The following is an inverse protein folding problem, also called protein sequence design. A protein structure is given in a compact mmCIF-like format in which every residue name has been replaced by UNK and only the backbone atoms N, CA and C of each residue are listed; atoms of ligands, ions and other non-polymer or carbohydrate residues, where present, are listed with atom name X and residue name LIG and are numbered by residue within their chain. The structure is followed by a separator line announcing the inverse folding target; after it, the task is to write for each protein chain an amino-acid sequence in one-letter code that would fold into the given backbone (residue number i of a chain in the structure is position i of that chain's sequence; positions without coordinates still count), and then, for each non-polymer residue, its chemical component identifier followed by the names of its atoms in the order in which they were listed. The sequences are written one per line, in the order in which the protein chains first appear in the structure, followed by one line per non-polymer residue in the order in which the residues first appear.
data_IF_196763147249
#
_entry.id   IF_196763147249
#
_cell.length_a   1.000
_cell.length_b   1.000
_cell.length_c   1.000
_cell.angle_alpha   90.00
_cell.angle_beta   90.00
_cell.angle_gamma   90.00
#
_symmetry.space_group_name_H-M   'P 1'
#
loop_
_entity.id
_entity.type
_entity.pdbx_description
1 polymer ?
#
# COMPACT_ATOMS: atom_id res chain seq x y z
N UNK A 1 -27.42 7.42 7.88
CA UNK A 1 -25.71 7.00 7.49
C UNK A 1 -25.37 7.10 6.01
N UNK A 2 -24.71 7.68 5.65
CA UNK A 2 -24.18 8.54 4.12
C UNK A 2 -23.78 6.74 3.86
N UNK A 3 -24.37 5.89 2.77
CA UNK A 3 -23.95 5.07 1.97
C UNK A 3 -22.25 5.72 1.77
N UNK A 4 -21.40 5.25 1.79
CA UNK A 4 -20.32 5.35 0.67
C UNK A 4 -19.90 5.01 -0.35
N UNK A 5 -20.58 5.61 -1.58
CA UNK A 5 -20.63 4.81 -2.69
C UNK A 5 -19.29 4.93 -3.02
N UNK A 6 -18.77 3.61 -3.98
CA UNK A 6 -17.73 3.50 -4.63
C UNK A 6 -17.48 4.09 -5.56
N UNK A 7 -16.84 5.19 -6.14
CA UNK A 7 -16.25 5.92 -6.92
C UNK A 7 -15.45 5.06 -8.48
N UNK A 8 -14.51 4.74 -7.63
CA UNK A 8 -13.28 3.99 -8.15
C UNK A 8 -12.65 2.45 -8.03
N UNK A 9 -11.92 1.79 -8.46
CA UNK A 9 -11.28 0.79 -7.94
C UNK A 9 -10.20 -0.06 -8.61
N UNK A 10 -9.43 0.47 -8.82
CA UNK A 10 -7.81 -0.53 -9.56
C UNK A 10 -7.44 -1.41 -8.41
N UNK A 11 -6.73 -2.27 -9.30
CA UNK A 11 -5.68 -3.04 -8.71
C UNK A 11 -4.03 -2.95 -9.07
N UNK A 12 -3.11 -3.04 -7.69
CA UNK A 12 -2.02 -2.02 -8.68
C UNK A 12 -0.49 -3.40 -8.50
N UNK A 13 0.14 -3.40 -8.92
CA UNK A 13 1.61 -4.13 -8.98
C UNK A 13 2.13 -3.27 -7.81
N UNK A 14 2.44 -3.06 -7.02
CA UNK A 14 3.85 -2.91 -5.96
C UNK A 14 4.96 -3.29 -5.79
N UNK A 15 6.28 -3.43 -6.79
CA UNK A 15 7.18 -3.47 -6.69
C UNK A 15 8.41 -2.78 -5.99
N UNK A 16 8.89 -3.51 -4.93
CA UNK A 16 9.93 -2.75 -4.59
C UNK A 16 11.11 -3.37 -4.00
N UNK A 17 12.63 -2.45 -4.29
CA UNK A 17 13.47 -3.60 -3.39
C UNK A 17 14.73 -2.98 -2.29
N UNK A 18 14.64 -3.95 -1.27
CA UNK A 18 15.31 -3.76 -0.31
C UNK A 18 16.83 -3.59 -0.44
N UNK A 19 17.32 -2.50 0.43
CA UNK A 19 18.59 -1.84 -0.08
C UNK A 19 19.57 -2.94 0.68
N UNK A 20 19.35 -3.66 1.95
CA UNK A 20 20.40 -4.44 2.91
C UNK A 20 20.22 -5.71 1.86
N UNK A 21 19.17 -6.28 2.12
CA UNK A 21 19.22 -7.62 1.38
C UNK A 21 19.17 -7.77 -0.05
N UNK A 22 18.91 -6.66 -0.92
CA UNK A 22 19.09 -6.71 -2.07
C UNK A 22 17.94 -7.57 -2.84
N UNK A 23 16.96 -8.30 -1.70
CA UNK A 23 15.68 -8.95 -2.32
C UNK A 23 15.05 -8.04 -2.62
N UNK A 24 14.07 -8.32 -4.09
CA UNK A 24 12.57 -7.95 -4.14
C UNK A 24 11.48 -8.43 -3.12
N UNK A 25 10.47 -6.93 -3.11
CA UNK A 25 9.26 -7.09 -3.20
C UNK A 25 7.79 -6.97 -3.60
N UNK A 26 7.45 -7.99 -3.24
CA UNK A 26 5.92 -7.90 -4.37
C UNK A 26 4.74 -7.53 -3.60
N UNK A 27 4.09 -6.76 -3.76
CA UNK A 27 2.96 -5.82 -3.31
C UNK A 27 1.18 -5.50 -4.18
N UNK A 28 0.39 -6.67 -3.66
CA UNK A 28 -0.76 -6.43 -4.88
C UNK A 28 -1.42 -5.12 -3.79
N UNK A 29 -1.55 -4.43 -4.74
CA UNK A 29 -2.76 -3.23 -4.10
C UNK A 29 -4.23 -3.53 -4.47
N UNK A 30 -4.96 -2.56 -3.84
CA UNK A 30 -5.98 -2.11 -4.27
C UNK A 30 -6.58 -0.73 -3.70
N UNK A 31 -6.49 0.02 -5.07
CA UNK A 31 -7.03 1.04 -4.66
C UNK A 31 -8.37 1.45 -4.92
N UNK A 32 -9.20 2.09 -4.06
CA UNK A 32 -10.67 2.60 -4.12
C UNK A 32 -10.51 3.84 -3.75
N UNK A 33 -11.41 4.69 -4.63
CA UNK A 33 -12.00 5.84 -4.05
C UNK A 33 -13.31 5.38 -3.88
N UNK A 34 -13.92 7.14 -2.55
CA UNK A 34 -14.91 6.92 -2.33
C UNK A 34 -15.83 8.11 -2.64
N UNK A 35 -16.99 7.77 -2.95
CA UNK A 35 -17.72 9.64 -2.48
C UNK A 35 -18.45 9.71 -1.14
N UNK A 36 -16.91 10.20 -0.76
CA UNK A 36 -17.12 10.66 1.10
C UNK A 36 -16.39 12.07 1.28
N UNK A 37 -16.60 12.61 2.68
CA UNK A 37 -15.93 13.98 2.81
C UNK A 37 -14.80 13.73 3.77
N UNK A 38 -14.46 12.91 4.10
CA UNK A 38 -13.15 12.63 4.85
C UNK A 38 -12.41 10.99 4.54
N UNK A 39 -11.35 11.14 4.17
CA UNK A 39 -10.17 10.32 3.81
C UNK A 39 -11.16 9.30 2.45
N UNK A 40 -11.38 10.27 1.52
CA UNK A 40 -11.99 9.34 0.26
C UNK A 40 -11.43 8.14 -0.45
N UNK A 41 -9.61 8.54 -0.01
CA UNK A 41 -8.63 7.18 -0.86
C UNK A 41 -8.12 6.39 0.10
N UNK A 42 -8.73 5.17 -0.31
CA UNK A 42 -8.04 3.98 0.69
C UNK A 42 -7.23 3.34 -0.51
N UNK A 43 -5.52 2.63 0.62
CA UNK A 43 -4.76 1.48 -0.68
C UNK A 43 -4.98 0.96 0.19
N UNK A 44 -5.47 -0.26 0.36
CA UNK A 44 -5.12 -2.04 0.85
C UNK A 44 -4.09 -2.57 -0.12
N UNK A 45 -2.59 -2.76 0.45
CA UNK A 45 -1.65 -4.00 0.01
C UNK A 45 -1.80 -4.90 0.59
N UNK A 46 -1.63 -5.96 -0.08
CA UNK A 46 -1.26 -7.23 0.09
C UNK A 46 0.12 -8.14 -0.17
N UNK A 47 0.98 -8.68 0.58
CA UNK A 47 2.05 -9.57 0.31
C UNK A 47 1.77 -10.43 -0.50
N UNK A 48 2.80 -10.42 -1.11
CA UNK A 48 2.98 -12.04 -2.17
C UNK A 48 4.51 -12.31 -2.17
N UNK A 49 4.93 -11.56 -1.07
CA UNK A 49 6.62 -12.45 -0.62
C UNK A 49 5.97 -14.07 0.19
N UNK A 50 6.68 -14.87 -0.66
CA UNK A 50 6.41 -16.36 0.26
C UNK A 50 8.08 -16.64 0.70
N UNK A 51 8.40 -16.81 1.61
CA UNK A 51 9.42 -17.81 2.51
C UNK A 51 10.89 -16.85 2.26
N UNK A 52 10.76 -15.41 2.45
CA UNK A 52 11.96 -14.64 2.30
C UNK A 52 11.97 -13.91 4.13
N UNK A 53 13.24 -13.79 4.87
CA UNK A 53 13.71 -13.35 5.55
C UNK A 53 12.79 -11.85 5.74
N UNK A 54 12.74 -11.58 4.48
CA UNK A 54 11.45 -9.92 4.57
C UNK A 54 10.06 -10.46 5.25
N UNK A 55 9.41 -11.59 4.98
CA UNK A 55 7.99 -11.72 5.38
C UNK A 55 7.89 -11.93 6.83
N UNK A 56 9.14 -11.91 8.06
CA UNK A 56 8.94 -11.79 9.44
C UNK A 56 8.82 -10.43 9.77
N UNK A 57 9.71 -9.24 8.91
CA UNK A 57 9.63 -7.73 9.25
C UNK A 57 8.77 -6.75 8.30
N UNK A 58 8.06 -7.29 7.38
CA UNK A 58 7.09 -7.09 6.69
C UNK A 58 5.09 -7.45 6.62
N UNK A 59 4.44 -6.34 6.87
CA UNK A 59 3.46 -6.53 7.36
C UNK A 59 3.09 -7.56 5.90
N UNK A 60 2.15 -8.58 6.33
CA UNK A 60 1.42 -9.27 5.49
C UNK A 60 0.79 -8.55 4.40
N UNK A 61 -0.19 -7.52 5.39
CA UNK A 61 -0.90 -6.42 5.01
C UNK A 61 -1.53 -5.63 5.49
N UNK A 62 -0.91 -4.76 4.84
CA UNK A 62 -1.37 -2.85 5.11
C UNK A 62 -2.32 -2.14 4.31
N UNK A 63 -3.33 -1.03 5.32
CA UNK A 63 -3.63 -0.15 5.13
C UNK A 63 -3.41 1.39 5.35
N UNK A 64 -3.59 2.38 4.18
CA UNK A 64 -3.53 3.49 4.12
C UNK A 64 -4.86 3.93 3.56
N UNK A 65 -4.67 5.45 4.13
CA UNK A 65 -6.36 5.83 3.88
C UNK A 65 -5.53 7.58 4.30
N UNK A 66 -5.85 7.83 3.20
CA UNK A 66 -6.10 9.77 3.24
C UNK A 66 -6.94 10.33 1.87
N UNK A 67 -6.92 11.87 2.04
CA UNK A 67 -7.97 12.65 1.05
C UNK A 67 -7.69 12.76 -0.13
N UNK A 68 -6.06 12.81 -0.69
CA UNK A 68 -5.99 12.48 -2.23
C UNK A 68 -5.25 11.49 -2.16
N UNK A 69 -5.03 10.71 -3.37
CA UNK A 69 -3.82 9.51 -4.39
C UNK A 69 -2.69 10.00 -3.78
N UNK A 70 -2.22 11.23 -3.81
CA UNK A 70 -0.82 11.36 -3.81
C UNK A 70 -0.29 11.36 -2.17
N UNK A 71 -1.38 11.94 -0.96
CA UNK A 71 -0.82 11.77 0.18
C UNK A 71 -1.06 10.20 0.33
N UNK A 72 -1.96 9.37 -0.05
CA UNK A 72 -2.28 7.72 0.48
C UNK A 72 -0.42 7.03 -0.17
N UNK A 73 0.02 7.33 -1.07
CA UNK A 73 0.88 7.05 -1.62
C UNK A 73 2.62 7.83 -1.24
N UNK A 74 1.97 8.78 -0.70
CA UNK A 74 3.69 9.12 0.32
C UNK A 74 3.49 8.30 1.68
N UNK A 75 2.46 7.90 1.86
CA UNK A 75 2.28 6.78 3.29
C UNK A 75 2.90 6.12 3.37
N UNK A 76 2.45 5.65 1.87
CA UNK A 76 3.10 3.99 1.60
C UNK A 76 5.08 4.15 1.28
N UNK A 77 5.19 5.34 0.52
CA UNK A 77 6.73 5.34 0.10
C UNK A 77 7.19 5.49 1.68
N UNK A 78 6.87 6.18 2.83
CA UNK A 78 7.29 6.88 3.78
C UNK A 78 7.93 5.10 5.12
N UNK A 79 6.36 4.48 4.80
CA UNK A 79 6.37 3.14 5.08
C UNK A 79 7.61 1.90 4.72
N UNK A 80 7.32 2.14 3.05
CA UNK A 80 8.75 1.03 2.99
C UNK A 80 9.96 1.86 3.46
N UNK A 81 10.01 3.28 3.17
CA UNK A 81 11.51 3.86 3.45
C UNK A 81 11.81 3.68 4.93
N UNK A 82 10.93 3.01 5.73
CA UNK A 82 10.94 2.87 7.13
C UNK A 82 11.45 1.46 7.20
N UNK A 83 11.24 0.70 6.28
CA UNK A 83 11.40 -0.94 5.98
C UNK A 83 12.62 -1.18 4.93
N UNK A 84 14.22 0.15 4.85
CA UNK A 84 14.70 -0.03 3.80
C UNK A 84 13.98 -0.33 2.65
N UNK A 85 12.73 -0.43 2.16
CA UNK A 85 12.56 -0.56 0.27
C UNK A 85 12.34 0.71 -0.26
N UNK A 86 12.95 0.92 -1.37
CA UNK A 86 12.72 1.64 -2.32
C UNK A 86 11.28 1.34 -3.70
N UNK A 87 11.04 1.62 -4.46
CA UNK A 87 10.38 1.72 -5.67
C UNK A 87 10.02 3.14 -6.45
#
# INVERSE_FOLDING_TARGET
MSNSTKLFQSKEQIIGKHLKSNESIMYIGLLTIYNRTSKPVILKIKSEIYDSFLSTEMDDTKEFKGDTISEVYQKLSSWFRRKGVIF
#
